data_IF_527379143352
#
_entry.id   IF_527379143352
#
_cell.length_a   1.000
_cell.length_b   1.000
_cell.length_c   1.000
_cell.angle_alpha   90.00
_cell.angle_beta   90.00
_cell.angle_gamma   90.00
#
_symmetry.space_group_name_H-M   'P 1'
#
loop_
_entity.id
_entity.type
_entity.pdbx_description
1 polymer ?
#
# COMPACT_ATOMS: atom_id res chain seq x y z
N UNK A 1 33.35 15.94 -38.97
CA UNK A 1 32.76 15.19 -38.18
C UNK A 1 31.61 16.68 -37.53
N UNK A 2 30.18 15.69 -38.13
CA UNK A 2 28.80 16.52 -37.50
C UNK A 2 28.97 15.70 -35.85
N UNK A 3 29.31 16.30 -35.02
CA UNK A 3 28.74 15.90 -33.44
C UNK A 3 26.96 16.02 -33.75
N UNK A 4 26.56 15.07 -33.67
CA UNK A 4 25.47 14.87 -33.53
C UNK A 4 25.38 15.36 -31.91
N UNK A 5 24.91 16.34 -31.76
CA UNK A 5 23.96 16.53 -30.26
C UNK A 5 22.97 16.62 -29.95
N UNK A 6 22.34 14.89 -29.67
CA UNK A 6 21.27 14.53 -29.23
C UNK A 6 21.10 15.40 -28.01
N UNK A 7 20.18 16.63 -28.09
CA UNK A 7 19.62 17.12 -27.23
C UNK A 7 18.26 16.65 -26.35
N UNK A 8 19.11 15.82 -25.12
CA UNK A 8 18.33 14.74 -24.67
C UNK A 8 17.01 15.93 -24.21
N UNK A 9 16.06 15.13 -24.55
CA UNK A 9 14.70 16.13 -24.16
C UNK A 9 14.55 16.18 -22.34
N UNK A 10 14.16 17.03 -21.92
CA UNK A 10 13.92 17.56 -20.84
C UNK A 10 12.32 16.41 -20.41
N UNK A 11 12.68 15.24 -19.94
CA UNK A 11 11.21 14.26 -19.49
C UNK A 11 10.77 15.60 -18.32
N UNK A 12 9.09 15.16 -18.50
CA UNK A 12 8.29 16.03 -18.08
C UNK A 12 7.98 15.18 -16.67
N UNK A 13 7.96 15.99 -15.36
CA UNK A 13 7.81 15.42 -14.02
C UNK A 13 6.04 14.70 -14.13
N UNK A 14 5.97 13.69 -13.93
CA UNK A 14 4.47 13.27 -12.89
C UNK A 14 5.24 13.35 -11.26
N UNK A 15 4.55 13.61 -10.18
CA UNK A 15 4.53 13.70 -8.94
C UNK A 15 3.07 12.96 -8.26
N UNK A 16 3.42 12.20 -7.20
CA UNK A 16 2.67 11.28 -6.63
C UNK A 16 2.70 11.47 -5.40
N UNK A 17 1.57 11.15 -4.34
CA UNK A 17 1.82 10.91 -3.21
C UNK A 17 2.85 10.23 -2.76
N UNK A 18 3.30 9.34 -2.92
CA UNK A 18 3.64 7.89 -2.46
C UNK A 18 4.39 7.02 -2.48
N UNK A 19 5.09 6.24 -1.91
CA UNK A 19 6.45 6.00 -2.73
C UNK A 19 6.02 4.64 -3.73
N UNK A 20 4.97 4.12 -3.40
CA UNK A 20 4.03 2.60 -4.00
C UNK A 20 3.61 3.28 -4.66
N UNK A 21 2.99 4.25 -5.54
CA UNK A 21 2.20 4.63 -6.42
C UNK A 21 3.15 5.60 -7.58
N UNK A 22 4.74 5.83 -7.11
CA UNK A 22 5.52 5.97 -7.64
C UNK A 22 6.33 4.69 -8.37
N UNK A 23 6.36 3.76 -7.80
CA UNK A 23 6.88 2.59 -8.38
C UNK A 23 5.44 2.00 -9.65
N UNK A 24 4.53 1.98 -9.14
CA UNK A 24 3.24 1.67 -9.88
C UNK A 24 2.91 2.27 -11.09
N UNK A 25 3.40 3.70 -10.88
CA UNK A 25 3.58 4.95 -12.58
C UNK A 25 4.89 4.52 -12.86
N UNK A 26 5.64 4.33 -12.27
CA UNK A 26 6.93 3.96 -13.25
C UNK A 26 7.08 2.64 -14.09
N UNK A 27 6.61 1.98 -13.26
CA UNK A 27 6.11 0.65 -14.48
C UNK A 27 5.31 0.48 -15.25
N UNK A 28 4.50 1.65 -15.38
CA UNK A 28 3.95 1.86 -16.63
C UNK A 28 4.23 2.45 -17.71
N UNK A 29 4.90 3.71 -16.86
CA UNK A 29 5.36 4.79 -18.43
C UNK A 29 6.37 4.73 -18.62
N UNK A 30 7.32 3.96 -17.96
CA UNK A 30 9.10 3.75 -17.95
C UNK A 30 9.45 4.64 -17.94
N UNK A 31 10.49 4.90 -18.99
CA UNK A 31 11.31 6.04 -19.55
C UNK A 31 10.94 7.53 -19.74
N UNK A 32 9.66 7.50 -20.25
CA UNK A 32 8.88 9.06 -21.15
C UNK A 32 8.94 9.36 -19.98
N UNK A 33 8.73 9.38 -18.81
CA UNK A 33 8.51 10.52 -17.85
C UNK A 33 9.47 10.22 -16.12
N UNK A 34 9.52 11.58 -15.66
CA UNK A 34 10.14 11.43 -14.31
C UNK A 34 9.18 11.17 -13.37
N UNK A 35 9.12 10.42 -12.87
CA UNK A 35 8.15 10.02 -12.10
C UNK A 35 8.82 10.18 -10.60
N UNK A 36 7.94 11.30 -9.60
CA UNK A 36 8.71 11.37 -8.18
C UNK A 36 7.10 11.39 -7.29
N UNK A 37 8.41 10.82 -5.84
CA UNK A 37 7.09 11.01 -4.90
C UNK A 37 7.39 12.17 -3.76
N UNK A 38 6.16 12.23 -3.10
CA UNK A 38 6.26 13.52 -2.50
C UNK A 38 6.93 13.18 -0.88
N UNK A 39 6.64 11.86 -0.10
CA UNK A 39 6.81 11.16 1.22
C UNK A 39 8.33 10.40 0.31
N UNK A 40 9.12 10.30 0.84
CA UNK A 40 10.14 9.59 1.30
C UNK A 40 10.20 7.84 1.40
N UNK A 41 11.04 6.83 0.99
CA UNK A 41 10.92 5.34 1.83
C UNK A 41 10.77 5.25 3.20
N UNK A 42 10.32 4.24 3.82
CA UNK A 42 9.79 4.30 5.17
C UNK A 42 9.36 5.74 5.82
N UNK A 43 8.60 6.66 5.32
CA UNK A 43 8.20 7.76 5.52
C UNK A 43 6.18 7.37 6.18
N UNK A 44 6.20 7.50 7.25
CA UNK A 44 4.18 7.72 7.34
C UNK A 44 3.43 8.97 6.43
N UNK A 45 2.44 8.44 5.84
CA UNK A 45 1.98 9.30 4.09
C UNK A 45 0.66 9.76 5.33
N UNK A 46 -0.22 9.32 6.45
CA UNK A 46 -1.29 9.96 6.95
C UNK A 46 -1.26 11.54 7.29
N UNK A 47 -0.20 11.22 8.25
CA UNK A 47 0.42 12.68 8.75
C UNK A 47 1.00 13.44 8.53
N UNK A 48 1.38 13.24 6.93
CA UNK A 48 2.63 14.59 6.11
C UNK A 48 2.33 16.04 6.54
N UNK A 49 3.51 16.41 6.78
CA UNK A 49 3.25 17.64 6.40
C UNK A 49 4.09 18.35 5.23
N UNK A 50 3.38 19.20 4.01
CA UNK A 50 4.60 19.01 3.23
C UNK A 50 5.19 20.56 3.36
N UNK A 51 6.35 19.99 2.67
CA UNK A 51 7.82 20.84 3.04
C UNK A 51 7.73 21.89 1.84
N UNK A 52 8.24 22.92 1.98
CA UNK A 52 8.66 23.93 0.75
C UNK A 52 9.34 23.89 -0.51
N UNK A 53 10.08 22.34 -0.11
CA UNK A 53 11.05 21.85 -1.51
C UNK A 53 9.73 21.13 -2.23
N UNK A 54 8.74 20.46 -1.71
CA UNK A 54 7.33 20.24 -2.28
C UNK A 54 6.74 20.76 -3.05
N UNK A 55 6.47 22.08 -2.57
CA UNK A 55 5.82 22.98 -3.20
C UNK A 55 6.32 23.25 -4.34
N UNK A 56 8.28 23.21 -4.40
CA UNK A 56 8.80 23.26 -5.82
C UNK A 56 8.64 22.58 -6.80
N UNK A 57 8.70 21.07 -6.39
CA UNK A 57 8.37 20.23 -6.91
C UNK A 57 7.19 19.77 -7.43
N UNK A 58 6.19 20.37 -7.11
CA UNK A 58 4.71 20.07 -6.89
C UNK A 58 4.79 21.53 -8.54
N UNK A 59 5.65 22.55 -8.31
CA UNK A 59 5.31 24.07 -9.36
C UNK A 59 5.81 23.19 -10.94
N UNK A 60 6.61 22.34 -10.71
CA UNK A 60 7.34 21.91 -11.81
C UNK A 60 6.61 19.97 -12.55
N UNK A 61 4.96 20.18 -11.73
CA UNK A 61 4.79 18.66 -12.43
C UNK A 61 3.86 19.10 -13.22
N UNK A 62 3.49 18.31 -14.30
CA UNK A 62 2.47 18.26 -15.25
C UNK A 62 1.17 17.67 -14.83
N UNK A 63 1.35 16.84 -13.47
CA UNK A 63 -0.06 15.87 -13.12
C UNK A 63 0.66 15.65 -11.61
N UNK A 64 -0.34 15.76 -10.96
CA UNK A 64 -0.42 15.19 -9.32
C UNK A 64 -1.42 14.04 -9.07
N UNK A 65 -0.32 12.87 -9.10
CA UNK A 65 -1.15 11.34 -8.88
C UNK A 65 -1.18 11.11 -7.74
N UNK A 66 -2.78 10.82 -6.55
CA UNK A 66 -2.89 10.76 -5.34
C UNK A 66 -3.78 9.20 -5.33
N UNK A 67 -4.04 8.54 -4.09
CA UNK A 67 -4.81 7.73 -3.57
C UNK A 67 -6.17 7.95 -3.48
N UNK A 68 -6.55 8.90 -2.34
CA UNK A 68 -7.51 9.56 -2.24
C UNK A 68 -8.36 8.23 -1.30
N UNK A 69 -9.64 8.36 -0.63
CA UNK A 69 -10.23 7.95 0.60
C UNK A 69 -9.75 8.19 1.83
N UNK A 70 -9.24 9.59 1.51
CA UNK A 70 -8.33 10.58 2.89
C UNK A 70 -7.54 9.77 3.30
N UNK A 71 -6.37 8.80 1.99
CA UNK A 71 -5.44 8.61 2.56
C UNK A 71 -4.28 10.09 3.15
N UNK A 72 -4.56 10.82 2.17
CA UNK A 72 -3.46 12.16 1.84
C UNK A 72 -4.91 13.06 2.15
N UNK A 73 -5.10 13.61 3.87
CA UNK A 73 -5.70 14.90 3.84
C UNK A 73 -4.99 16.21 3.61
N UNK A 74 -3.66 15.97 3.69
CA UNK A 74 -2.68 17.14 3.09
C UNK A 74 -2.45 17.54 1.65
N UNK A 75 -3.36 17.00 0.86
CA UNK A 75 -2.27 17.10 -0.78
C UNK A 75 -3.83 17.92 -1.00
N UNK A 76 -4.72 18.06 -0.31
CA UNK A 76 -6.06 19.01 -0.88
C UNK A 76 -5.09 20.27 -0.48
N UNK A 77 -4.84 20.87 0.71
CA UNK A 77 -3.95 22.16 0.55
C UNK A 77 -2.76 22.45 -0.84
N UNK A 78 -2.20 20.94 -0.81
CA UNK A 78 -1.20 21.10 -1.77
C UNK A 78 -1.33 21.36 -3.17
N UNK A 79 -2.40 20.48 -3.60
CA UNK A 79 -3.12 21.15 -5.07
C UNK A 79 -3.72 21.92 -5.24
N UNK A 80 -4.22 22.62 -4.23
CA UNK A 80 -5.02 23.83 -4.32
C UNK A 80 -4.22 25.45 -4.95
N UNK A 81 -2.72 25.40 -4.35
CA UNK A 81 -1.80 25.82 -3.76
C UNK A 81 -0.69 25.99 -5.20
N UNK A 82 -0.79 24.93 -6.20
CA UNK A 82 -0.39 24.70 -7.40
C UNK A 82 -0.50 24.83 -8.90
N UNK A 83 -1.94 24.73 -8.66
CA UNK A 83 -3.06 25.01 -10.23
C UNK A 83 -2.81 23.60 -11.16
N UNK A 84 -1.74 22.56 -10.64
CA UNK A 84 -1.65 21.46 -11.35
C UNK A 84 -3.05 20.53 -11.62
N UNK A 85 -3.17 19.80 -12.34
CA UNK A 85 -4.05 18.84 -12.97
C UNK A 85 -3.99 17.21 -11.57
N UNK A 86 -5.38 17.09 -11.45
CA UNK A 86 -5.07 15.62 -10.39
C UNK A 86 -5.52 14.33 -10.80
N UNK A 87 -5.26 13.59 -10.84
CA UNK A 87 -5.85 11.79 -10.72
C UNK A 87 -5.43 11.67 -9.30
N UNK A 88 -7.33 11.15 -9.24
CA UNK A 88 -6.90 10.68 -7.49
C UNK A 88 -7.52 9.02 -8.33
N UNK A 89 -6.86 8.10 -7.68
CA UNK A 89 -7.51 6.42 -8.22
C UNK A 89 -8.67 5.71 -7.15
N UNK A 90 -8.96 6.70 -6.15
CA UNK A 90 -10.51 6.15 -5.15
C UNK A 90 -11.44 6.34 -5.98
N UNK A 91 -11.78 7.34 -7.00
CA UNK A 91 -12.63 7.95 -7.53
C UNK A 91 -13.20 6.71 -8.20
N UNK A 92 -12.60 5.39 -8.80
CA UNK A 92 -12.31 4.59 -9.82
C UNK A 92 -12.40 3.39 -9.47
N UNK A 93 -12.50 3.07 -7.69
CA UNK A 93 -12.46 1.77 -6.96
C UNK A 93 -13.76 1.79 -6.23
N UNK A 94 -14.23 0.63 -5.62
CA UNK A 94 -15.51 0.80 -4.74
C UNK A 94 -14.67 0.11 -3.59
N UNK A 95 -15.20 1.18 -2.46
CA UNK A 95 -14.60 1.00 -1.49
C UNK A 95 -14.55 -0.07 -0.10
N UNK A 96 -14.24 -0.13 0.52
CA UNK A 96 -14.34 -0.86 1.69
C UNK A 96 -14.68 0.01 2.83
N UNK A 97 -15.76 -0.06 3.54
CA UNK A 97 -16.03 1.13 4.60
C UNK A 97 -15.36 0.40 5.87
N UNK A 98 -14.97 1.20 6.92
CA UNK A 98 -14.20 1.27 8.22
C UNK A 98 -15.45 0.97 9.03
N UNK A 99 -15.75 -0.16 9.81
CA UNK A 99 -16.65 -0.14 10.96
C UNK A 99 -16.38 0.17 12.12
N UNK A 100 -15.44 0.78 12.82
CA UNK A 100 -15.53 1.06 13.84
C UNK A 100 -14.85 2.87 14.44
N UNK A 101 -15.18 3.01 15.64
CA UNK A 101 -14.72 4.45 15.92
C UNK A 101 -14.98 5.85 15.31
N UNK A 102 -14.26 6.64 15.77
CA UNK A 102 -14.95 8.01 14.44
C UNK A 102 -14.48 7.89 13.33
N UNK A 103 -14.21 6.94 12.31
CA UNK A 103 -14.04 6.60 11.12
C UNK A 103 -15.09 5.71 10.36
N UNK A 104 -16.08 4.93 11.52
CA UNK A 104 -16.89 4.39 11.17
C UNK A 104 -17.77 5.39 9.56
N UNK A 105 -18.09 4.35 8.59
CA UNK A 105 -18.66 4.94 7.19
C UNK A 105 -17.44 5.18 6.33
N UNK A 106 -16.28 6.22 6.95
CA UNK A 106 -15.69 6.39 6.17
C UNK A 106 -14.82 5.03 4.97
N UNK A 107 -14.38 5.39 4.01
CA UNK A 107 -13.94 4.24 2.82
C UNK A 107 -12.29 3.92 3.91
N UNK A 108 -11.93 3.21 3.50
CA UNK A 108 -10.93 2.19 4.08
C UNK A 108 -9.49 2.73 2.85
N UNK A 109 -8.74 3.16 2.87
CA UNK A 109 -7.89 4.00 1.34
C UNK A 109 -6.65 2.38 1.42
N UNK A 110 -6.15 1.70 2.12
CA UNK A 110 -5.41 0.80 1.55
C UNK A 110 -5.68 -0.27 0.64
N UNK A 111 -5.86 -0.02 -0.64
CA UNK A 111 -6.58 -0.93 -1.42
C UNK A 111 -5.68 -1.71 -2.16
N UNK A 112 -4.76 -0.91 -2.06
CA UNK A 112 -2.87 -1.39 -3.00
C UNK A 112 -2.28 -3.02 -2.33
N UNK A 113 -2.64 -3.05 -0.97
CA UNK A 113 -2.34 -4.00 -0.18
C UNK A 113 -2.86 -5.35 -1.08
N UNK A 114 -4.05 -5.20 -1.61
CA UNK A 114 -4.49 -6.42 -1.94
C UNK A 114 -3.90 -6.62 -3.44
N UNK A 115 -3.21 -7.85 -3.96
CA UNK A 115 -2.81 -7.79 -5.38
C UNK A 115 -3.44 -7.70 -6.34
N UNK A 116 -4.81 -8.08 -6.29
CA UNK A 116 -6.20 -8.21 -6.95
C UNK A 116 -6.80 -6.51 -7.05
N UNK A 117 -6.79 -6.01 -6.50
CA UNK A 117 -6.68 -4.35 -6.49
C UNK A 117 -5.49 -3.56 -6.77
N UNK A 118 -4.22 -4.11 -6.53
CA UNK A 118 -3.41 -3.51 -7.36
C UNK A 118 -3.42 -3.68 -8.82
N UNK A 119 -4.34 -5.05 -9.36
CA UNK A 119 -4.28 -4.71 -10.65
C UNK A 119 -5.14 -3.84 -11.37
N UNK A 120 -6.00 -3.29 -10.43
CA UNK A 120 -7.13 -2.21 -11.00
C UNK A 120 -6.47 -1.04 -10.56
N UNK A 121 -5.45 -0.87 -9.61
CA UNK A 121 -4.86 0.56 -9.78
C UNK A 121 -3.42 0.40 -11.02
N UNK A 122 -3.26 -0.79 -11.75
CA UNK A 122 -2.63 -0.57 -12.88
C UNK A 122 -3.39 -0.18 -14.35
N UNK A 123 -4.89 -0.75 -13.86
CA UNK A 123 -5.88 -0.52 -14.97
C UNK A 123 -6.62 1.21 -15.06
N UNK A 124 -6.49 1.70 -13.51
CA UNK A 124 -7.19 2.95 -13.88
C UNK A 124 -5.74 3.85 -14.50
N UNK A 125 -4.97 3.37 -13.41
CA UNK A 125 -3.50 4.34 -14.16
C UNK A 125 -3.40 4.39 -15.77
N UNK A 126 -3.04 3.48 -16.47
CA UNK A 126 -3.11 2.83 -17.38
C UNK A 126 -4.01 3.95 -18.12
N UNK A 127 -5.16 3.76 -18.19
CA UNK A 127 -6.47 4.19 -18.87
C UNK A 127 -6.19 6.49 -18.47
N UNK A 128 -5.80 6.76 -17.54
CA UNK A 128 -5.68 8.42 -16.99
C UNK A 128 -4.65 8.91 -17.75
N UNK A 129 -3.28 7.70 -17.67
CA UNK A 129 -1.83 8.31 -18.45
C UNK A 129 -1.85 7.86 -19.94
N UNK A 130 -2.73 6.86 -20.66
CA UNK A 130 -3.12 7.30 -21.33
C UNK A 130 -4.03 7.99 -22.87
N UNK A 131 -4.73 8.77 -21.56
CA UNK A 131 -5.63 10.34 -21.69
C UNK A 131 -4.35 11.15 -21.92
N UNK A 132 -3.69 11.24 -21.02
CA UNK A 132 -2.49 12.30 -20.93
C UNK A 132 -1.42 12.57 -22.26
N UNK A 133 -1.42 11.15 -22.36
CA UNK A 133 -0.25 11.20 -23.45
C UNK A 133 -0.25 9.63 -24.69
N UNK A 134 -1.73 9.92 -25.29
CA UNK A 134 -2.07 9.13 -26.34
C UNK A 134 -0.77 8.49 -27.60
N UNK A 135 -0.13 8.98 -28.12
CA UNK A 135 1.35 9.07 -28.46
C UNK A 135 2.24 8.05 -28.02
N UNK A 136 2.07 7.79 -26.77
CA UNK A 136 2.59 6.56 -25.76
C UNK A 136 1.89 5.26 -25.19
N UNK A 137 0.40 5.44 -25.46
CA UNK A 137 -0.48 4.56 -24.92
C UNK A 137 -0.36 3.19 -25.12
N UNK A 138 0.05 2.83 -26.66
CA UNK A 138 0.38 1.05 -26.59
C UNK A 138 1.65 0.71 -25.53
N UNK A 139 2.68 1.43 -25.78
CA UNK A 139 3.58 1.49 -24.75
C UNK A 139 3.53 1.12 -23.06
N UNK A 140 2.77 2.09 -22.75
CA UNK A 140 1.79 2.11 -21.48
C UNK A 140 1.30 0.62 -21.24
N UNK A 141 0.28 -0.08 -22.07
CA UNK A 141 -0.69 -1.08 -22.06
C UNK A 141 0.47 -1.97 -22.18
N UNK A 142 1.04 -2.25 -22.99
CA UNK A 142 2.44 -3.46 -22.91
C UNK A 142 3.44 -3.45 -21.66
N UNK A 143 3.82 -2.37 -20.81
CA UNK A 143 4.26 -2.02 -20.06
C UNK A 143 3.00 -2.60 -18.88
N UNK A 144 1.91 -2.08 -18.59
CA UNK A 144 0.91 -2.19 -17.42
C UNK A 144 1.06 -4.02 -17.64
N UNK A 145 0.28 -4.36 -19.05
CA UNK A 145 0.35 -6.09 -18.80
C UNK A 145 1.56 -6.58 -18.48
N UNK A 146 2.72 -6.66 -18.97
CA UNK A 146 3.84 -7.05 -17.96
C UNK A 146 3.92 -6.72 -16.75
N UNK A 147 3.36 -5.82 -15.95
CA UNK A 147 3.47 -5.64 -14.43
C UNK A 147 2.36 -6.44 -14.27
N UNK A 148 1.56 -6.19 -14.30
CA UNK A 148 -0.10 -7.16 -14.19
C UNK A 148 0.11 -8.57 -13.77
N UNK A 149 1.14 -9.16 -14.93
CA UNK A 149 1.11 -10.78 -15.32
C UNK A 149 1.99 -11.42 -14.00
N UNK A 150 3.23 -9.87 -13.77
CA UNK A 150 3.88 -10.55 -12.22
C UNK A 150 2.95 -10.21 -11.17
N UNK A 151 2.24 -9.36 -10.94
CA UNK A 151 1.19 -9.17 -9.56
C UNK A 151 0.41 -10.09 -9.72
N UNK A 152 -0.33 -11.16 -11.15
CA UNK A 152 -1.05 -12.01 -10.82
C UNK A 152 -0.22 -13.17 -10.29
N UNK A 153 0.82 -13.47 -10.75
CA UNK A 153 1.38 -14.53 -10.14
C UNK A 153 1.74 -14.57 -8.78
N UNK A 154 1.74 -13.17 -8.10
CA UNK A 154 1.74 -13.76 -6.61
C UNK A 154 0.78 -13.82 -6.03
N UNK A 155 -0.27 -13.12 -6.93
CA UNK A 155 -2.21 -13.71 -6.33
C UNK A 155 -2.39 -15.03 -6.32
N UNK A 156 -2.13 -15.31 -7.92
CA UNK A 156 -1.81 -17.14 -7.77
C UNK A 156 -1.20 -17.90 -6.62
N UNK A 157 0.08 -17.81 -6.38
CA UNK A 157 0.96 -18.43 -5.18
C UNK A 157 0.02 -18.04 -4.01
N UNK A 158 -0.34 -16.81 -3.41
CA UNK A 158 -0.53 -16.55 -2.37
C UNK A 158 -2.27 -17.10 -2.24
N UNK A 159 -3.35 -17.26 -3.67
CA UNK A 159 -4.49 -18.12 -3.41
C UNK A 159 -4.00 -20.27 -3.42
N UNK A 160 -3.12 -20.41 -3.60
CA UNK A 160 -2.61 -21.71 -4.00
C UNK A 160 -2.51 -22.15 -1.78
N UNK A 161 -1.54 -21.19 -1.45
CA UNK A 161 -1.14 -21.53 0.21
C UNK A 161 -2.28 -21.11 0.68
N UNK A 162 -3.15 -20.22 0.96
CA UNK A 162 -4.55 -19.75 1.41
C UNK A 162 -5.53 -21.48 1.22
N UNK A 163 -5.41 -22.39 -0.03
CA UNK A 163 -6.30 -23.27 0.05
C UNK A 163 -5.55 -24.48 0.63
N UNK A 164 -4.41 -24.30 1.31
CA UNK A 164 -3.80 -25.81 2.26
C UNK A 164 -4.15 -25.26 3.41
N UNK A 165 -4.85 -23.90 4.23
CA UNK A 165 -5.58 -23.52 5.33
C UNK A 165 -7.29 -23.70 6.02
N UNK A 166 -7.06 -24.45 7.07
CA UNK A 166 -8.46 -24.14 7.55
C UNK A 166 -9.03 -22.76 7.39
N UNK A 167 -10.63 -22.86 7.19
CA UNK A 167 -10.96 -21.33 7.20
C UNK A 167 -11.05 -20.77 8.69
N UNK A 168 -11.08 -21.39 9.83
CA UNK A 168 -11.07 -21.38 10.81
C UNK A 168 -9.98 -20.55 11.35
N UNK A 169 -8.88 -20.92 10.75
CA UNK A 169 -7.46 -20.57 11.29
C UNK A 169 -7.06 -19.17 10.13
N UNK A 170 -7.78 -18.77 9.33
CA UNK A 170 -7.43 -17.70 8.93
C UNK A 170 -7.90 -16.08 9.18
N UNK A 171 -6.96 -15.77 9.68
CA UNK A 171 -6.98 -14.54 10.70
C UNK A 171 -5.68 -13.92 10.61
N UNK A 172 -5.65 -12.19 10.00
CA UNK A 172 -4.69 -11.67 9.91
C UNK A 172 -4.78 -10.54 10.95
N UNK A 173 -3.84 -10.55 11.67
CA UNK A 173 -4.16 -9.77 13.38
C UNK A 173 -2.85 -8.67 12.71
N UNK A 174 -3.34 -7.49 12.92
CA UNK A 174 -2.61 -6.51 12.68
C UNK A 174 -2.23 -4.81 13.90
N UNK A 175 -1.48 -4.20 13.45
CA UNK A 175 -1.59 -3.49 14.38
C UNK A 175 -2.69 -2.34 13.93
N UNK A 176 -2.60 -1.66 12.77
CA UNK A 176 -3.92 -0.82 12.08
C UNK A 176 -4.41 -1.74 11.19
N UNK A 177 -5.97 -0.72 11.35
CA UNK A 177 -6.73 -1.86 9.87
C UNK A 177 -6.82 -1.60 8.47
N UNK A 178 -4.89 -2.10 8.37
CA UNK A 178 -5.24 -1.60 6.89
C UNK A 178 -5.32 -2.43 5.76
N UNK A 179 -5.44 -4.02 6.36
CA UNK A 179 -5.61 -5.29 5.55
C UNK A 179 -6.99 -5.21 4.99
N UNK A 180 -8.40 -4.35 5.01
CA UNK A 180 -9.56 -5.20 4.97
C UNK A 180 -9.76 -5.39 3.51
N UNK A 181 -9.01 -4.45 2.56
CA UNK A 181 -9.13 -5.48 1.29
C UNK A 181 -8.48 -7.07 0.91
N UNK A 182 -7.29 -6.59 1.25
CA UNK A 182 -6.57 -7.94 0.96
C UNK A 182 -7.64 -9.06 1.82
N UNK A 183 -7.54 -9.25 3.28
CA UNK A 183 -8.63 -9.97 3.70
C UNK A 183 -10.11 -10.27 3.43
N UNK A 184 -10.38 -9.36 2.78
CA UNK A 184 -11.81 -9.13 1.83
C UNK A 184 -11.15 -10.43 0.25
N UNK A 185 -10.81 -9.71 0.12
CA UNK A 185 -10.36 -10.66 -1.39
C UNK A 185 -9.85 -12.09 -1.04
N UNK A 186 -9.28 -12.63 -0.03
CA UNK A 186 -8.85 -13.69 0.21
C UNK A 186 -9.82 -14.51 1.04
N UNK A 187 -10.60 -13.96 2.00
CA UNK A 187 -11.13 -14.90 2.49
C UNK A 187 -10.51 -15.15 3.98
N UNK A 188 -10.20 -14.11 5.13
CA UNK A 188 -9.63 -13.75 5.47
C UNK A 188 -10.49 -12.87 6.67
N UNK A 189 -10.16 -13.41 7.89
CA UNK A 189 -11.04 -12.27 9.35
C UNK A 189 -9.86 -11.58 9.49
N UNK A 190 -10.02 -10.32 9.46
CA UNK A 190 -9.52 -9.73 9.97
C UNK A 190 -9.63 -8.97 11.97
N UNK A 191 -8.26 -8.81 12.33
CA UNK A 191 -8.34 -7.87 13.58
C UNK A 191 -7.39 -6.99 13.46
N UNK A 192 -7.34 -5.87 14.18
CA UNK A 192 -6.43 -4.57 14.93
C UNK A 192 -6.40 -4.13 15.80
N UNK A 193 -5.25 -3.49 16.28
CA UNK A 193 -5.16 -3.09 17.69
C UNK A 193 -5.63 -1.01 17.64
N UNK A 194 -5.92 -0.62 16.19
CA UNK A 194 -6.81 0.39 16.25
C UNK A 194 -7.10 0.39 14.44
N UNK A 195 -8.08 1.29 14.22
CA UNK A 195 -8.79 1.31 12.36
C UNK A 195 -7.80 2.11 11.27
N UNK A 196 -7.80 3.50 11.55
CA UNK A 196 -6.83 3.62 10.60
C UNK A 196 -6.33 5.18 11.07
N UNK A 197 -4.68 4.83 10.98
CA UNK A 197 -3.83 6.70 11.43
C UNK A 197 -4.32 6.77 13.43
N UNK A 198 -4.58 5.92 13.85
CA UNK A 198 -5.13 5.72 15.49
C UNK A 198 -3.68 5.49 16.38
N UNK A 199 -3.13 5.36 15.85
CA UNK A 199 -1.90 4.89 16.72
C UNK A 199 -1.55 5.25 18.19
N UNK A 200 -2.02 6.63 18.25
CA UNK A 200 -2.51 7.37 19.56
C UNK A 200 -3.54 6.66 20.61
N UNK A 201 -4.53 6.02 19.54
CA UNK A 201 -5.75 5.72 20.35
C UNK A 201 -5.37 4.15 21.00
N UNK A 202 -4.95 3.62 20.70
CA UNK A 202 -4.42 2.18 21.52
C UNK A 202 -5.39 2.19 23.12
N UNK A 203 -6.22 1.15 23.16
CA UNK A 203 -6.96 1.29 24.93
C UNK A 203 -6.76 0.32 25.48
N UNK A 204 -6.63 0.06 26.66
CA UNK A 204 -6.56 -1.58 27.11
C UNK A 204 -8.06 -2.15 26.82
N UNK A 205 -8.47 -1.66 26.84
CA UNK A 205 -10.38 -2.35 26.00
C UNK A 205 -10.02 -3.24 24.41
N UNK A 206 -9.50 -2.24 23.66
CA UNK A 206 -9.05 -2.70 22.38
C UNK A 206 -7.45 -4.01 22.78
N UNK A 207 -6.99 -3.38 23.26
CA UNK A 207 -5.73 -4.58 23.52
C UNK A 207 -6.34 -6.19 24.46
N UNK A 208 -6.74 -5.76 25.28
CA UNK A 208 -8.05 -6.88 26.05
C UNK A 208 -8.69 -7.57 24.91
N UNK A 209 -9.47 -6.78 24.05
CA UNK A 209 -9.98 -7.62 23.06
C UNK A 209 -8.90 -8.64 22.11
N UNK A 210 -8.43 -7.69 21.17
CA UNK A 210 -7.43 -8.58 20.70
C UNK A 210 -6.36 -9.81 21.32
N UNK A 211 -6.55 -9.83 22.17
CA UNK A 211 -5.90 -10.82 23.14
C UNK A 211 -6.78 -11.74 23.50
N UNK A 212 -8.22 -11.36 23.92
CA UNK A 212 -9.42 -12.21 24.01
C UNK A 212 -9.22 -13.45 23.00
N UNK A 213 -9.80 -12.53 21.28
CA UNK A 213 -9.86 -13.20 20.14
C UNK A 213 -8.60 -13.86 20.08
N UNK A 214 -7.02 -13.75 19.89
CA UNK A 214 -6.09 -14.71 19.45
C UNK A 214 -6.05 -15.70 20.30
N UNK A 215 -6.65 -15.69 21.60
CA UNK A 215 -6.50 -16.95 22.37
C UNK A 215 -7.97 -17.52 22.27
N UNK A 216 -9.18 -16.85 22.28
CA UNK A 216 -10.39 -17.72 21.35
C UNK A 216 -9.67 -18.71 20.72
N UNK A 217 -9.11 -18.08 19.59
CA UNK A 217 -9.26 -18.48 18.22
C UNK A 217 -7.79 -19.15 17.84
N UNK A 218 -6.92 -19.57 18.88
CA UNK A 218 -5.83 -20.16 19.02
C UNK A 218 -5.29 -19.94 17.78
N UNK A 219 -4.96 -18.10 17.21
CA UNK A 219 -4.24 -18.15 16.14
C UNK A 219 -2.73 -17.68 16.27
N UNK A 220 -2.11 -18.16 15.50
CA UNK A 220 -0.96 -18.70 14.96
C UNK A 220 0.31 -17.01 15.47
N UNK A 221 -0.03 -16.42 14.81
CA UNK A 221 0.58 -15.28 14.76
C UNK A 221 -0.07 -14.06 14.82
N UNK A 222 0.48 -13.14 14.82
CA UNK A 222 0.27 -11.19 14.81
C UNK A 222 1.52 -10.39 14.37
N UNK A 223 1.11 -9.42 13.78
CA UNK A 223 2.04 -8.30 12.21
C UNK A 223 1.58 -7.54 12.96
N UNK A 224 2.27 -6.45 12.72
CA UNK A 224 2.35 -4.97 12.37
C UNK A 224 2.62 -4.35 11.42
N UNK A 225 2.58 -2.50 11.22
CA UNK A 225 3.22 -2.24 9.92
C UNK A 225 4.35 -1.46 10.38
N UNK A 226 5.75 -1.40 9.27
CA UNK A 226 6.54 -1.07 9.15
C UNK A 226 6.81 0.45 9.65
N UNK A 227 5.68 1.28 9.39
CA UNK A 227 5.79 2.29 9.91
C UNK A 227 5.20 3.04 11.20
N UNK A 228 4.97 2.12 11.52
CA UNK A 228 4.52 2.36 13.56
C UNK A 228 5.36 1.49 14.36
N UNK A 229 5.03 1.82 15.75
CA UNK A 229 5.94 0.96 17.02
C UNK A 229 4.75 -0.65 16.91
N UNK A 230 5.57 -1.51 16.95
CA UNK A 230 5.23 -2.97 16.99
C UNK A 230 4.82 -3.33 18.52
N UNK A 231 6.03 -2.42 19.13
CA UNK A 231 5.67 -2.82 20.58
C UNK A 231 3.97 -3.54 21.22
N UNK A 232 3.18 -2.74 21.24
CA UNK A 232 1.57 -2.99 21.57
C UNK A 232 1.01 -4.27 20.98
N UNK A 233 1.92 -4.85 19.79
CA UNK A 233 1.48 -6.31 19.03
C UNK A 233 2.37 -7.28 19.45
N UNK A 234 3.95 -6.74 19.68
CA UNK A 234 4.63 -7.97 20.76
C UNK A 234 4.44 -8.47 21.82
N UNK A 235 3.29 -7.21 22.75
CA UNK A 235 2.98 -7.52 23.81
C UNK A 235 1.85 -8.48 23.88
N UNK A 236 1.34 -8.02 22.87
CA UNK A 236 -0.14 -9.15 22.37
C UNK A 236 0.26 -10.92 22.45
N UNK A 237 1.23 -10.46 21.56
CA UNK A 237 2.11 -11.80 20.85
C UNK A 237 2.82 -12.26 22.60
N UNK A 238 2.97 -11.63 22.90
CA UNK A 238 4.02 -12.39 24.21
C UNK A 238 2.46 -12.52 25.34
N UNK A 239 1.30 -12.14 25.20
CA UNK A 239 0.43 -12.15 26.52
C UNK A 239 -0.20 -14.01 26.11
N UNK A 240 -0.51 -13.82 24.71
CA UNK A 240 -1.03 -15.01 23.98
C UNK A 240 -0.39 -16.28 23.46
N UNK A 241 0.73 -16.25 23.73
CA UNK A 241 2.05 -16.90 23.17
C UNK A 241 1.94 -17.08 21.56
N UNK A 242 1.04 -16.23 21.08
CA UNK A 242 1.32 -16.22 19.33
C UNK A 242 2.38 -16.04 18.90
N UNK A 243 2.98 -16.41 17.52
CA UNK A 243 4.28 -15.39 17.14
C UNK A 243 4.20 -14.19 16.67
N UNK A 244 5.47 -13.63 17.42
CA UNK A 244 5.23 -12.13 16.16
C UNK A 244 6.00 -12.27 14.61
N UNK A 245 4.91 -12.52 13.68
CA UNK A 245 5.52 -12.68 13.07
C UNK A 245 6.34 -11.34 11.93
N UNK A 246 6.27 -10.49 12.42
CA UNK A 246 7.15 -8.95 12.06
C UNK A 246 6.53 -7.81 11.25
N UNK A 247 7.22 -7.12 10.73
CA UNK A 247 6.49 -6.21 9.84
C UNK A 247 6.00 -6.35 8.73
N UNK A 248 4.34 -5.78 8.62
CA UNK A 248 4.53 -5.46 6.80
C UNK A 248 4.66 -4.31 6.66
N UNK A 249 4.85 -4.16 4.86
CA UNK A 249 5.21 -2.63 4.43
C UNK A 249 3.68 -2.29 3.95
N UNK A 250 2.83 -0.86 4.11
CA UNK A 250 1.77 -0.73 3.89
C UNK A 250 1.89 0.52 3.15
N UNK A 251 2.15 1.71 4.04
CA UNK A 251 2.21 3.06 3.12
C UNK A 251 3.38 3.40 2.66
N UNK A 252 4.48 2.69 2.80
CA UNK A 252 5.35 3.08 2.19
C UNK A 252 6.73 2.03 2.02
N UNK A 253 7.27 2.15 0.59
CA UNK A 253 8.28 1.00 0.03
C UNK A 253 9.19 0.85 1.56
N UNK A 254 9.82 -0.14 0.99
CA UNK A 254 11.64 -0.07 1.97
C UNK A 254 12.75 1.25 1.78
N UNK A 255 13.42 1.74 2.55
CA UNK A 255 14.99 2.49 1.95
C UNK A 255 15.70 1.12 1.05
N UNK A 256 16.03 1.76 0.65
CA UNK A 256 17.25 1.06 -0.70
C UNK A 256 18.05 0.15 0.39
N UNK A 257 18.17 -1.01 -0.19
CA UNK A 257 18.88 -2.32 0.41
C UNK A 257 17.94 -2.87 1.67
N UNK A 258 16.54 -2.57 1.22
CA UNK A 258 15.47 -3.08 2.39
C UNK A 258 14.84 -4.28 1.23
N UNK A 259 13.93 -4.72 1.91
CA UNK A 259 13.47 -6.39 1.57
C UNK A 259 12.27 -5.78 0.45
N UNK A 260 11.65 -4.65 0.17
CA UNK A 260 10.36 -4.24 0.06
C UNK A 260 10.74 -3.19 -0.57
N UNK A 261 11.78 -2.97 -2.07
CA UNK A 261 11.97 -1.62 -2.53
C UNK A 261 11.14 -1.08 -3.80
N UNK A 262 10.19 -2.59 -4.12
CA UNK A 262 9.12 -2.10 -5.44
C UNK A 262 7.67 -2.36 -4.78
N UNK A 263 6.87 -1.96 -5.59
CA UNK A 263 5.69 -2.86 -5.23
C UNK A 263 5.60 -4.44 -5.77
N UNK A 264 6.06 -4.69 -6.24
CA UNK A 264 6.68 -6.17 -6.45
C UNK A 264 6.69 -6.72 -5.50
N UNK A 265 7.96 -6.29 -5.42
CA UNK A 265 8.68 -6.79 -3.53
C UNK A 265 7.82 -6.81 -2.29
N UNK A 266 7.25 -5.63 -2.25
CA UNK A 266 6.55 -5.34 -1.04
C UNK A 266 5.37 -6.43 -0.97
N UNK A 267 5.13 -6.88 -2.47
CA UNK A 267 3.70 -7.94 -2.33
C UNK A 267 4.15 -9.01 -1.63
N UNK A 268 5.05 -9.45 -2.57
CA UNK A 268 6.43 -10.89 -2.29
C UNK A 268 6.09 -10.66 -0.98
N UNK A 269 7.17 -9.97 -0.34
CA UNK A 269 7.73 -9.72 1.44
C UNK A 269 6.55 -9.83 2.27
N UNK A 270 5.51 -9.16 2.09
CA UNK A 270 4.22 -9.03 2.51
C UNK A 270 3.97 -10.56 2.78
N UNK A 271 3.14 -10.72 1.81
CA UNK A 271 2.54 -12.08 1.66
C UNK A 271 3.65 -13.61 1.78
N UNK A 272 5.12 -13.48 1.92
CA UNK A 272 5.80 -14.38 2.33
C UNK A 272 5.85 -14.48 3.86
N UNK A 273 5.70 -12.82 4.93
CA UNK A 273 5.57 -12.82 5.80
C UNK A 273 4.46 -13.32 6.50
N UNK A 274 3.10 -13.13 5.76
CA UNK A 274 1.94 -13.72 6.55
C UNK A 274 2.38 -15.31 6.23
N UNK A 275 2.31 -15.51 5.23
CA UNK A 275 2.37 -17.28 5.29
C UNK A 275 3.41 -18.10 6.13
N UNK A 276 4.52 -17.29 6.63
CA UNK A 276 5.83 -17.94 7.63
C UNK A 276 4.74 -18.31 9.00
N UNK A 277 4.08 -16.71 9.01
CA UNK A 277 3.55 -16.58 10.59
C UNK A 277 2.41 -17.68 10.58
N UNK A 278 1.18 -17.88 9.89
CA UNK A 278 0.47 -19.22 9.64
C UNK A 278 1.27 -20.13 9.79
N UNK A 279 2.54 -21.21 9.32
CA UNK A 279 3.09 -21.78 9.32
C UNK A 279 3.56 -21.82 10.46
N UNK A 280 4.03 -20.70 11.59
CA UNK A 280 4.97 -20.85 13.12
C UNK A 280 4.19 -21.95 13.63
N UNK A 281 2.57 -21.83 13.77
CA UNK A 281 1.48 -23.26 14.11
C UNK A 281 2.18 -24.51 14.53
N UNK A 282 2.31 -24.28 12.94
CA UNK A 282 2.66 -26.09 12.11
C UNK A 282 3.79 -27.10 13.23
N UNK A 283 4.98 -26.19 13.90
CA UNK A 283 5.98 -25.98 14.26
C UNK A 283 6.02 -26.37 15.83
N UNK A 284 4.82 -26.20 16.72
CA UNK A 284 4.39 -26.91 17.82
C UNK A 284 3.13 -27.81 18.30
#
# INVERSE_FOLDING_TARGET
IKQNNIIKKEKKLLLVSFTILEDIVKNIVGNEYNVESITKPGMEVHGYQVTPSDLVRGSEAIIFIQNGFGFELWAEKFVTNLDVERITIANNLEPIFINEDIYKGKPNPHAWISPKRGILYVDILLEELSKLDPENKEKFKKNAQNFKNKIKKIDEDFSLFLNTLQKSKRYLVSCEGAFSYLTNDYDLKEAYLWPVNAESQITPKRMARVINLVKEKQIPAVFCESTVSSESQESVAKETGAFFGGNLYVDSLSKKNGPAESYLEMLEYNLGTIKNGFNASLKN
#
